data_IF_912962910134
#
_entry.id   IF_912962910134
#
_cell.length_a   1.000
_cell.length_b   1.000
_cell.length_c   1.000
_cell.angle_alpha   90.00
_cell.angle_beta   90.00
_cell.angle_gamma   90.00
#
_symmetry.space_group_name_H-M   'P 1'
#
loop_
_entity.id
_entity.type
_entity.pdbx_description
1 polymer ?
#
# COMPACT_ATOMS: atom_id res chain seq x y z
N UNK A 1 10.80 2.89 -6.04
CA UNK A 1 10.61 1.68 -4.77
C UNK A 1 10.78 2.29 -3.43
N UNK A 2 10.28 1.19 -2.56
CA UNK A 2 10.50 1.86 -0.77
C UNK A 2 12.01 2.60 -1.32
N UNK A 3 12.39 3.20 -1.17
CA UNK A 3 14.19 3.51 -1.34
C UNK A 3 14.90 3.54 0.00
N UNK A 4 14.27 3.89 1.12
CA UNK A 4 14.34 4.00 2.50
C UNK A 4 14.74 2.40 3.03
N UNK A 5 15.63 2.06 3.75
CA UNK A 5 15.55 0.83 4.23
C UNK A 5 14.35 0.20 5.30
N UNK A 6 13.81 1.46 5.74
CA UNK A 6 12.61 1.44 6.53
C UNK A 6 11.40 0.84 5.98
N UNK A 7 11.01 1.85 4.71
CA UNK A 7 10.15 1.42 4.24
C UNK A 7 10.21 -0.05 2.78
N UNK A 8 11.47 -0.29 2.69
CA UNK A 8 11.75 -1.88 2.67
C UNK A 8 10.97 -2.74 3.63
N UNK A 9 11.11 -2.29 4.74
CA UNK A 9 11.42 -3.48 5.67
C UNK A 9 9.42 -3.64 6.34
N UNK A 10 8.95 -2.73 6.63
CA UNK A 10 7.31 -2.15 6.49
C UNK A 10 6.88 -2.76 5.34
N UNK A 11 7.28 -2.95 3.89
CA UNK A 11 6.54 -3.22 2.66
C UNK A 11 6.70 -5.01 2.94
N UNK A 12 7.87 -5.42 3.60
CA UNK A 12 8.00 -6.78 3.27
C UNK A 12 7.62 -7.09 5.12
N UNK A 13 7.38 -6.66 5.39
CA UNK A 13 6.06 -7.08 6.41
C UNK A 13 4.87 -7.54 6.50
N UNK A 14 4.38 -6.05 5.44
CA UNK A 14 2.95 -6.26 4.89
C UNK A 14 2.77 -7.64 4.12
N UNK A 15 3.98 -7.89 2.99
CA UNK A 15 4.02 -9.18 2.32
C UNK A 15 4.33 -10.24 3.21
N UNK A 16 4.65 -10.35 4.05
CA UNK A 16 4.85 -11.63 4.95
C UNK A 16 3.36 -11.58 5.96
N UNK A 17 2.41 -10.91 6.14
CA UNK A 17 1.27 -11.10 6.34
C UNK A 17 0.22 -11.35 5.23
N UNK A 18 0.52 -10.85 4.30
CA UNK A 18 -0.37 -11.34 2.97
C UNK A 18 -0.23 -12.76 2.69
N UNK A 19 1.23 -13.16 2.80
CA UNK A 19 1.39 -14.34 2.96
C UNK A 19 1.27 -16.01 3.99
N UNK A 20 0.68 -15.09 4.87
CA UNK A 20 0.09 -15.62 6.11
C UNK A 20 -1.37 -16.05 5.72
N UNK A 21 -1.94 -14.91 5.31
CA UNK A 21 -3.34 -14.62 5.05
C UNK A 21 -3.74 -15.56 3.80
N UNK A 22 -2.80 -15.63 2.45
CA UNK A 22 -3.44 -16.34 1.30
C UNK A 22 -3.08 -18.10 2.00
N UNK A 23 -1.84 -18.35 2.92
CA UNK A 23 -2.28 -20.00 3.14
C UNK A 23 -2.89 -20.13 4.14
N UNK A 24 -3.33 -19.21 5.04
CA UNK A 24 -4.79 -19.36 5.99
C UNK A 24 -6.02 -19.83 5.09
N UNK A 25 -6.51 -19.05 4.11
CA UNK A 25 -7.45 -19.16 3.02
C UNK A 25 -7.64 -20.56 1.97
N UNK A 26 -6.27 -20.95 1.93
CA UNK A 26 -5.70 -22.29 1.15
C UNK A 26 -6.36 -23.74 2.04
N UNK A 27 -5.44 -23.33 2.79
CA UNK A 27 -6.19 -24.59 4.41
C UNK A 27 -7.59 -24.56 4.63
N UNK A 28 -8.36 -23.04 4.83
CA UNK A 28 -9.74 -23.19 4.98
C UNK A 28 -10.73 -23.67 3.51
N UNK A 29 -10.07 -23.68 2.63
CA UNK A 29 -10.88 -23.99 0.82
C UNK A 29 -10.14 -25.56 1.36
N UNK A 30 -8.92 -26.00 1.32
CA UNK A 30 -9.16 -27.77 1.83
C UNK A 30 -9.77 -28.14 3.09
N UNK A 31 -9.80 -27.17 4.07
CA UNK A 31 -10.94 -28.07 5.22
C UNK A 31 -12.14 -28.26 4.88
N UNK A 32 -12.96 -27.40 3.63
CA UNK A 32 -14.22 -27.22 3.22
C UNK A 32 -15.18 -25.92 4.05
N UNK A 33 -14.27 -25.21 4.50
CA UNK A 33 -15.40 -23.95 5.50
C UNK A 33 -16.32 -23.52 4.47
N UNK A 34 -17.39 -23.25 5.15
CA UNK A 34 -18.57 -22.57 4.83
C UNK A 34 -18.14 -21.44 3.90
N UNK A 35 -18.84 -20.69 3.36
CA UNK A 35 -18.56 -19.66 2.23
C UNK A 35 -18.63 -18.49 2.70
N UNK A 36 -19.01 -18.04 3.79
CA UNK A 36 -19.37 -17.24 4.52
C UNK A 36 -18.17 -16.42 5.06
N UNK A 37 -17.44 -17.60 6.48
CA UNK A 37 -15.96 -17.29 6.39
C UNK A 37 -14.33 -17.06 5.86
N UNK A 38 -15.15 -17.76 4.72
CA UNK A 38 -14.13 -17.72 3.43
C UNK A 38 -14.12 -16.50 2.70
N UNK A 39 -15.42 -16.04 2.38
CA UNK A 39 -15.70 -14.59 1.62
C UNK A 39 -15.07 -13.56 3.09
N UNK A 40 -15.28 -13.47 4.41
CA UNK A 40 -14.69 -12.66 5.36
C UNK A 40 -12.67 -12.64 5.00
N UNK A 41 -12.39 -14.04 5.00
CA UNK A 41 -10.95 -14.17 4.77
C UNK A 41 -10.52 -13.50 3.37
N UNK A 42 -11.03 -13.79 2.19
CA UNK A 42 -11.02 -12.94 1.32
C UNK A 42 -10.67 -11.30 1.18
N UNK A 43 -11.65 -10.81 1.60
CA UNK A 43 -12.33 -9.26 1.99
C UNK A 43 -10.83 -8.92 3.17
N UNK A 44 -10.74 -9.60 4.04
CA UNK A 44 -9.54 -9.71 5.18
C UNK A 44 -8.01 -9.24 4.47
N UNK A 45 -7.79 -10.07 3.11
CA UNK A 45 -6.69 -10.42 2.68
C UNK A 45 -7.23 -8.87 1.48
N UNK A 46 -7.64 -8.76 0.68
CA UNK A 46 -8.47 -7.75 -0.38
C UNK A 46 -7.62 -6.47 0.19
N UNK A 47 -7.89 -6.15 1.73
CA UNK A 47 -7.55 -4.97 2.47
C UNK A 47 -6.75 -4.69 2.28
N UNK A 48 -5.83 -6.19 2.99
CA UNK A 48 -3.93 -5.92 3.48
C UNK A 48 -3.52 -5.50 1.96
N UNK A 49 -4.00 -5.57 0.47
CA UNK A 49 -3.06 -5.92 -0.89
C UNK A 49 -3.64 -4.14 -1.16
N UNK A 50 -4.76 -3.50 -1.22
CA UNK A 50 -5.01 -2.60 -1.20
C UNK A 50 -4.32 -1.16 -0.01
N UNK A 51 -4.06 -1.61 1.42
CA UNK A 51 -2.94 -0.73 2.42
C UNK A 51 -1.76 -1.06 1.80
N UNK A 52 -1.17 -2.10 1.28
CA UNK A 52 0.23 -2.34 0.69
C UNK A 52 0.15 -1.39 -0.87
N UNK A 53 -0.94 -1.30 -1.55
CA UNK A 53 -0.64 -0.69 -2.95
C UNK A 53 -0.49 0.96 -2.77
N UNK A 54 -1.60 1.29 -1.87
CA UNK A 54 -1.31 2.62 -1.31
C UNK A 54 -0.23 2.94 -0.49
N UNK A 55 0.45 2.62 0.57
CA UNK A 55 2.02 2.74 0.48
C UNK A 55 2.89 2.70 -0.69
N UNK A 56 3.01 1.82 -1.38
CA UNK A 56 3.99 1.93 -2.93
C UNK A 56 3.34 2.79 -3.80
N UNK A 57 2.36 3.07 -3.97
CA UNK A 57 1.98 3.96 -4.38
C UNK A 57 2.48 5.71 -4.26
N UNK A 58 1.69 6.33 -2.88
CA UNK A 58 2.60 7.12 -2.41
C UNK A 58 3.97 7.51 -2.38
N UNK A 59 4.98 6.66 -2.59
CA UNK A 59 6.45 6.38 -2.72
C UNK A 59 6.60 6.89 -4.10
N UNK A 60 6.00 6.00 -4.81
CA UNK A 60 6.26 6.50 -6.32
C UNK A 60 6.04 7.71 -6.55
N UNK A 61 4.74 8.30 -6.36
CA UNK A 61 4.61 9.51 -6.35
C UNK A 61 5.14 10.46 -6.47
N UNK A 62 5.62 10.43 -5.08
CA UNK A 62 6.91 11.58 -4.37
C UNK A 62 8.47 11.69 -4.85
N UNK A 63 8.52 10.26 -5.42
CA UNK A 63 9.51 10.29 -6.27
C UNK A 63 9.55 10.34 -7.52
N UNK A 64 8.45 10.47 -8.40
CA UNK A 64 7.85 10.86 -9.44
C UNK A 64 7.36 12.93 -9.64
N UNK A 65 7.22 13.24 -8.81
CA UNK A 65 7.11 14.24 -8.27
C UNK A 65 7.48 15.47 -7.63
N UNK A 66 8.55 14.51 -6.86
CA UNK A 66 9.00 15.29 -5.72
C UNK A 66 10.04 16.48 -6.29
N UNK A 67 10.24 17.21 -5.77
CA UNK A 67 11.68 18.53 -6.22
C UNK A 67 12.31 18.03 -6.35
N UNK A 68 13.65 17.86 -7.68
CA UNK A 68 14.57 17.63 -8.07
C UNK A 68 15.60 18.38 -7.12
N UNK A 69 16.22 17.68 -6.20
CA UNK A 69 17.13 18.24 -4.77
C UNK A 69 18.40 19.23 -5.56
N UNK A 70 19.14 18.95 -6.83
CA UNK A 70 19.80 19.51 -7.67
C UNK A 70 19.42 20.77 -8.59
N UNK A 71 17.93 21.03 -8.47
CA UNK A 71 17.41 22.49 -9.13
C UNK A 71 17.68 23.21 -7.86
N UNK A 72 18.49 24.21 -8.37
CA UNK A 72 18.76 25.88 -7.27
C UNK A 72 17.09 26.37 -7.39
N UNK A 73 15.88 26.36 -7.60
CA UNK A 73 14.70 27.06 -7.58
C UNK A 73 13.89 26.11 -6.47
N UNK A 74 14.40 27.03 -5.22
CA UNK A 74 13.68 26.78 -4.05
C UNK A 74 11.85 26.72 -3.88
N UNK A 75 11.68 26.79 -4.91
CA UNK A 75 9.90 27.03 -5.53
C UNK A 75 9.28 25.85 -4.71
N UNK A 76 8.89 26.29 -3.40
CA UNK A 76 7.39 25.29 -2.65
C UNK A 76 7.22 24.44 -2.51
N UNK A 77 8.33 23.59 -1.83
CA UNK A 77 8.09 21.91 -1.69
C UNK A 77 7.14 21.77 -0.91
N UNK A 78 6.52 22.50 -0.44
CA UNK A 78 5.06 22.90 0.74
C UNK A 78 4.15 22.11 -0.46
N UNK A 79 3.98 22.77 -1.99
CA UNK A 79 2.98 22.72 -2.61
C UNK A 79 3.00 21.26 -3.56
N UNK A 80 4.09 21.04 -3.43
CA UNK A 80 4.03 19.21 -4.39
C UNK A 80 3.81 18.55 -3.05
N UNK A 81 4.20 18.54 -1.78
CA UNK A 81 3.50 17.52 -0.71
C UNK A 81 2.40 17.95 -0.40
N UNK A 82 0.85 19.18 -0.25
CA UNK A 82 0.36 19.18 -0.83
C UNK A 82 -0.47 18.30 -1.36
N UNK A 83 -0.29 18.66 -2.81
CA UNK A 83 -0.80 18.09 -3.90
C UNK A 83 -0.85 16.25 -4.24
N UNK A 84 0.37 15.74 -3.17
CA UNK A 84 0.59 14.46 -3.14
C UNK A 84 -0.75 14.12 -1.91
N UNK A 85 -0.78 14.71 -0.93
CA UNK A 85 -1.56 14.28 -0.50
C UNK A 85 -2.85 14.79 -0.65
N UNK A 86 -3.41 15.23 -1.34
CA UNK A 86 -4.76 15.49 -2.18
C UNK A 86 -5.16 14.03 -2.40
N UNK A 87 -4.10 13.72 -4.15
CA UNK A 87 -4.24 12.41 -4.38
C UNK A 87 -4.57 11.53 -3.62
N UNK A 88 -3.54 11.13 -2.93
CA UNK A 88 -3.64 10.14 -2.09
C UNK A 88 -5.32 10.02 -1.32
N UNK A 89 -5.56 11.11 -0.37
CA UNK A 89 -6.67 11.31 0.00
C UNK A 89 -7.82 10.41 -0.80
N UNK A 90 -8.04 11.15 -2.27
CA UNK A 90 -8.72 10.58 -3.18
C UNK A 90 -8.61 8.81 -3.64
N UNK A 91 -7.33 8.57 -3.69
CA UNK A 91 -7.14 7.24 -3.58
C UNK A 91 -7.23 6.15 -2.33
N UNK A 92 -7.06 6.52 -1.51
CA UNK A 92 -7.53 5.98 -0.02
C UNK A 92 -8.97 5.82 0.01
N UNK A 93 -9.67 6.70 -0.69
CA UNK A 93 -11.17 6.88 -0.98
C UNK A 93 -11.93 5.97 -1.48
N UNK A 94 -11.40 5.43 -2.21
CA UNK A 94 -11.60 4.67 -4.07
C UNK A 94 -10.97 3.12 -3.41
N UNK A 95 -9.76 2.89 -2.91
CA UNK A 95 -9.48 1.79 -2.48
C UNK A 95 -9.97 1.37 -1.26
N UNK A 96 -10.98 1.52 -0.79
CA UNK A 96 -11.23 0.87 0.47
C UNK A 96 -11.79 -0.34 0.30
#
# INVERSE_FOLDING_TARGET
MPHSPEDKKRAILRLRRIKGQAEALERAVESGIDCAPLLQQIVAMRGAANGLMIEVMESHLRETFGPDIDSTDTGDVSVYDDNIEGVMKILRRYLK
#
